data_IF_129145645557
#
_entry.id   IF_129145645557
#
_cell.length_a   1.000
_cell.length_b   1.000
_cell.length_c   1.000
_cell.angle_alpha   90.00
_cell.angle_beta   90.00
_cell.angle_gamma   90.00
#
_symmetry.space_group_name_H-M   'P 1'
#
loop_
_entity.id
_entity.type
_entity.pdbx_description
1 polymer ?
#
# COMPACT_ATOMS: atom_id res chain seq x y z
N UNK A 1 -21.58 -8.24 2.03
CA UNK A 1 -22.28 -8.52 1.43
C UNK A 1 -21.96 -7.45 0.37
N UNK A 2 -21.40 -7.76 -0.52
CA UNK A 2 -20.74 -6.92 -1.62
C UNK A 2 -21.15 -6.84 -2.97
N UNK A 3 -21.89 -6.27 -3.42
CA UNK A 3 -22.64 -6.51 -5.04
C UNK A 3 -23.00 -5.25 -5.48
N UNK A 4 -23.28 -4.77 -6.62
CA UNK A 4 -24.15 -4.21 -7.04
C UNK A 4 -25.98 -4.10 -7.09
N UNK A 5 -26.47 -2.83 -7.13
CA UNK A 5 -28.07 -3.46 -6.83
C UNK A 5 -28.70 -3.04 -8.52
N UNK A 6 -29.19 -4.17 -8.93
CA UNK A 6 -29.49 -4.56 -9.95
C UNK A 6 -31.01 -4.06 -10.16
N UNK A 7 -32.07 -3.65 -9.21
CA UNK A 7 -33.49 -4.23 -9.26
C UNK A 7 -33.68 -3.21 -7.32
N UNK A 8 -34.68 -2.14 -7.48
CA UNK A 8 -35.37 -1.78 -6.52
C UNK A 8 -36.46 -1.76 -6.46
N UNK A 9 -37.67 -2.41 -5.78
CA UNK A 9 -39.07 -2.34 -5.61
C UNK A 9 -39.33 -2.19 -4.47
N UNK A 10 -40.56 -1.75 -4.36
CA UNK A 10 -41.72 -1.09 -3.33
C UNK A 10 -41.08 -1.85 -2.05
N UNK A 11 -40.81 -3.60 -1.69
CA UNK A 11 -40.43 -4.03 -0.66
C UNK A 11 -38.95 -4.72 -0.49
N UNK A 12 -38.27 -4.65 -1.57
CA UNK A 12 -37.07 -5.31 -1.80
C UNK A 12 -36.33 -4.22 -2.27
N UNK A 13 -34.58 -4.99 -1.95
CA UNK A 13 -33.58 -4.48 -2.71
C UNK A 13 -33.10 -5.58 -3.85
N UNK A 14 -32.95 -5.94 -4.71
CA UNK A 14 -31.83 -7.09 -5.44
C UNK A 14 -30.75 -6.64 -5.80
N UNK A 15 -29.37 -7.14 -5.41
CA UNK A 15 -28.19 -6.88 -5.50
C UNK A 15 -27.47 -7.87 -6.08
N UNK A 16 -26.94 -8.45 -6.94
CA UNK A 16 -25.74 -8.86 -7.84
C UNK A 16 -24.94 -8.54 -7.43
N UNK A 17 -24.20 -10.02 -6.52
CA UNK A 17 -23.51 -10.48 -5.51
C UNK A 17 -22.01 -10.17 -6.24
N UNK A 18 -20.23 -9.86 -6.00
CA UNK A 18 -19.25 -10.64 -6.71
C UNK A 18 -18.93 -12.00 -6.48
N UNK A 19 -19.64 -12.90 -5.98
CA UNK A 19 -19.54 -14.14 -5.68
C UNK A 19 -20.79 -14.65 -7.34
N UNK A 20 -21.25 -13.98 -7.63
CA UNK A 20 -22.27 -14.36 -8.31
C UNK A 20 -23.26 -14.71 -8.58
N UNK A 21 -23.89 -14.80 -7.39
CA UNK A 21 -24.94 -15.26 -6.73
C UNK A 21 -25.73 -13.57 -6.36
N UNK A 22 -27.26 -14.01 -6.27
CA UNK A 22 -28.14 -12.92 -6.45
C UNK A 22 -29.32 -12.98 -5.39
N UNK A 23 -28.71 -11.56 -4.08
CA UNK A 23 -29.47 -11.82 -2.93
C UNK A 23 -30.52 -10.61 -2.92
N UNK A 24 -31.85 -10.55 -1.69
CA UNK A 24 -32.70 -10.05 -2.02
C UNK A 24 -32.71 -9.85 -0.67
N UNK A 25 -32.85 -8.26 -0.51
CA UNK A 25 -32.75 -7.45 1.09
C UNK A 25 -33.96 -6.66 1.29
N UNK A 26 -34.91 -7.17 1.99
CA UNK A 26 -36.30 -5.96 2.53
C UNK A 26 -36.01 -4.93 2.55
N UNK A 27 -36.52 -4.02 2.10
CA UNK A 27 -36.21 -2.51 2.04
C UNK A 27 -36.06 -1.78 3.91
N UNK A 28 -36.92 -2.66 5.13
CA UNK A 28 -36.89 -2.21 5.76
C UNK A 28 -35.80 -2.19 6.52
N UNK A 29 -34.93 -3.61 5.86
CA UNK A 29 -33.42 -3.61 6.18
C UNK A 29 -32.30 -2.39 6.20
N UNK A 30 -32.60 -1.91 4.85
CA UNK A 30 -31.52 -0.58 4.68
C UNK A 30 -32.10 0.20 5.58
N UNK A 31 -33.36 0.78 6.15
CA UNK A 31 -32.99 1.84 7.35
C UNK A 31 -33.05 1.35 8.22
N UNK A 32 -32.23 0.35 8.85
CA UNK A 32 -32.43 -0.30 10.51
C UNK A 32 -30.67 -0.41 10.69
N UNK A 33 -30.44 -1.02 9.06
CA UNK A 33 -29.11 -1.65 9.33
C UNK A 33 -28.08 -0.41 8.42
N UNK A 34 -26.78 -0.85 8.94
CA UNK A 34 -25.92 0.55 8.05
C UNK A 34 -25.38 -0.44 6.95
N UNK A 35 -25.07 0.23 6.16
CA UNK A 35 -24.47 -0.20 4.88
C UNK A 35 -23.59 0.99 4.05
N UNK A 36 -22.51 0.51 3.84
CA UNK A 36 -21.61 1.76 2.78
C UNK A 36 -21.57 1.65 1.40
N UNK A 37 -22.13 2.84 0.70
CA UNK A 37 -22.23 3.17 -0.60
C UNK A 37 -20.93 3.30 -1.40
N UNK A 38 -20.29 2.52 -2.48
CA UNK A 38 -19.10 2.28 -2.98
C UNK A 38 -19.39 3.10 -4.36
N UNK A 39 -20.44 4.03 -4.27
CA UNK A 39 -20.51 4.88 -5.89
C UNK A 39 -19.24 5.49 -5.93
N UNK A 40 -18.85 6.64 -4.82
CA UNK A 40 -17.70 7.42 -4.55
C UNK A 40 -16.72 6.50 -5.09
N UNK A 41 -16.01 5.21 -5.41
CA UNK A 41 -14.91 4.49 -5.40
C UNK A 41 -14.85 4.39 -6.82
N UNK A 42 -16.46 4.38 -7.73
CA UNK A 42 -15.86 4.33 -8.73
C UNK A 42 -14.94 5.42 -10.31
N UNK A 43 -14.81 4.07 -11.06
CA UNK A 43 -13.97 5.41 -12.46
C UNK A 43 -14.49 6.50 -12.71
N UNK A 44 -13.26 7.38 -12.46
CA UNK A 44 -13.11 9.02 -12.86
C UNK A 44 -14.43 9.55 -11.69
N UNK A 45 -14.81 9.21 -10.70
CA UNK A 45 -15.04 10.05 -9.56
C UNK A 45 -14.68 10.55 -8.24
N UNK A 46 -14.27 10.54 -7.31
CA UNK A 46 -13.36 11.45 -6.91
C UNK A 46 -12.34 10.40 -5.83
N UNK A 47 -12.01 9.06 -5.64
CA UNK A 47 -10.88 8.65 -4.64
C UNK A 47 -11.00 7.45 -4.72
N UNK A 48 -11.23 6.70 -5.90
CA UNK A 48 -10.78 5.33 -6.16
C UNK A 48 -10.74 4.24 -4.86
N UNK A 49 -10.44 3.07 -4.95
CA UNK A 49 -10.32 2.40 -3.77
C UNK A 49 -9.57 2.10 -3.18
N UNK A 50 -9.46 2.44 -1.44
CA UNK A 50 -8.28 2.13 -0.84
C UNK A 50 -7.41 0.66 -0.69
N UNK A 51 -6.21 0.83 -0.60
CA UNK A 51 -5.54 0.27 0.07
C UNK A 51 -4.45 0.47 1.23
N UNK A 52 -4.77 -0.57 2.24
CA UNK A 52 -3.83 -0.39 3.54
C UNK A 52 -3.02 -1.91 3.24
N UNK A 53 -1.38 -1.62 3.36
CA UNK A 53 -0.75 -2.73 3.48
C UNK A 53 0.92 -2.34 4.84
N UNK A 54 1.04 -3.44 4.91
CA UNK A 54 1.87 -2.70 6.36
C UNK A 54 2.96 -3.85 6.25
N UNK A 55 4.24 -3.22 5.78
CA UNK A 55 5.64 -4.29 5.36
C UNK A 55 6.25 -3.99 7.11
N UNK A 56 6.69 -5.28 7.46
CA UNK A 56 7.69 -5.05 8.82
C UNK A 56 8.95 -5.40 7.99
N UNK A 57 9.19 -4.32 8.85
CA UNK A 57 11.24 -4.23 8.46
C UNK A 57 12.20 -4.77 9.88
N UNK A 58 13.17 -5.39 8.99
CA UNK A 58 14.34 -5.90 10.31
C UNK A 58 15.01 -4.97 10.47
N UNK A 59 15.01 -4.91 12.11
CA UNK A 59 15.43 -3.78 12.80
C UNK A 59 17.29 -3.77 12.52
N UNK A 60 17.43 -5.05 12.51
CA UNK A 60 19.28 -5.51 12.65
C UNK A 60 19.58 -4.75 11.32
N UNK A 61 18.39 -4.17 10.13
CA UNK A 61 18.95 -3.43 9.09
C UNK A 61 18.89 -2.29 9.14
N UNK A 62 17.94 -1.78 10.01
CA UNK A 62 18.26 0.07 10.32
C UNK A 62 19.38 0.79 10.81
N UNK A 63 19.99 1.14 10.16
CA UNK A 63 21.41 1.86 10.20
C UNK A 63 21.38 3.20 9.71
N UNK A 64 22.21 4.07 9.93
CA UNK A 64 22.57 4.88 9.32
C UNK A 64 23.88 4.97 7.59
N UNK A 65 23.15 5.23 6.78
CA UNK A 65 23.63 5.38 5.59
C UNK A 65 25.49 5.87 5.07
N UNK A 66 26.54 4.93 4.66
CA UNK A 66 27.16 5.92 4.53
C UNK A 66 27.69 6.44 3.51
N UNK A 67 28.62 7.31 2.89
CA UNK A 67 28.70 7.99 1.97
C UNK A 67 29.20 7.44 0.91
N UNK A 68 29.66 6.61 0.43
CA UNK A 68 29.20 5.71 -0.48
C UNK A 68 28.32 5.23 -1.17
N UNK A 69 27.35 4.60 0.18
CA UNK A 69 25.76 4.48 -0.20
C UNK A 69 25.04 5.74 -0.49
N UNK A 70 25.70 6.77 0.17
CA UNK A 70 25.18 8.48 -0.43
C UNK A 70 25.27 8.62 -1.27
N UNK A 71 26.51 8.57 -2.54
CA UNK A 71 26.84 8.90 -3.49
C UNK A 71 25.98 7.91 -4.75
N UNK A 72 25.79 6.57 -3.94
CA UNK A 72 25.15 5.27 -4.83
C UNK A 72 24.45 6.05 -5.20
N UNK A 73 23.15 6.61 -4.13
CA UNK A 73 21.61 7.00 -4.41
C UNK A 73 21.89 7.93 -4.76
N UNK A 74 22.85 9.03 -5.18
CA UNK A 74 22.75 10.46 -5.61
C UNK A 74 22.99 9.85 -7.30
N UNK A 75 23.74 8.91 -7.47
CA UNK A 75 23.95 8.21 -9.09
C UNK A 75 23.08 8.28 -9.97
N UNK A 76 21.90 8.32 -9.38
CA UNK A 76 20.66 8.22 -9.98
C UNK A 76 20.37 6.69 -10.38
N UNK A 77 21.02 5.57 -9.74
CA UNK A 77 20.70 4.17 -10.24
C UNK A 77 19.56 3.90 -9.76
N UNK A 78 18.53 3.03 -10.84
CA UNK A 78 17.16 2.73 -10.26
C UNK A 78 16.16 4.01 -10.25
N UNK A 79 16.48 4.95 -10.71
CA UNK A 79 16.01 6.65 -10.74
C UNK A 79 15.73 7.30 -9.45
N UNK A 80 16.30 7.05 -8.28
CA UNK A 80 15.95 7.35 -6.94
C UNK A 80 16.05 8.72 -6.89
N UNK A 81 17.60 9.16 -7.36
CA UNK A 81 17.99 10.54 -7.42
C UNK A 81 17.06 11.49 -7.99
N UNK A 82 16.08 10.46 -8.73
CA UNK A 82 14.97 11.87 -9.17
C UNK A 82 13.78 11.45 -8.17
N UNK A 83 13.39 11.21 -7.23
CA UNK A 83 12.29 10.55 -6.39
C UNK A 83 12.92 11.39 -5.26
N UNK A 84 13.75 11.48 -4.66
CA UNK A 84 14.19 11.59 -3.36
C UNK A 84 15.02 13.56 -3.56
N UNK A 85 14.69 14.35 -2.65
CA UNK A 85 15.11 15.75 -2.27
C UNK A 85 17.25 14.87 -2.14
N UNK A 86 17.76 16.05 -2.84
CA UNK A 86 19.15 15.77 -2.91
C UNK A 86 19.90 16.18 -1.66
N UNK A 87 19.39 17.51 -0.49
CA UNK A 87 19.36 17.37 0.50
C UNK A 87 19.76 16.52 1.43
N UNK A 88 18.15 15.66 1.43
CA UNK A 88 18.17 14.34 2.31
C UNK A 88 19.46 13.39 2.15
N UNK A 89 19.62 13.16 0.85
CA UNK A 89 20.82 11.98 0.82
C UNK A 89 21.90 12.24 0.97
N UNK A 90 22.28 12.08 2.72
CA UNK A 90 23.64 12.76 3.05
C UNK A 90 24.18 11.12 3.91
N UNK A 91 25.36 11.14 4.23
CA UNK A 91 26.04 10.48 4.81
C UNK A 91 25.59 9.99 6.22
N UNK A 92 24.96 9.36 7.15
CA UNK A 92 23.97 9.57 8.60
C UNK A 92 22.60 9.30 8.35
N UNK A 93 22.01 9.81 7.25
CA UNK A 93 20.72 9.44 7.10
C UNK A 93 20.10 8.39 7.79
N UNK A 94 19.29 8.00 8.14
CA UNK A 94 18.88 6.48 8.55
C UNK A 94 18.53 6.14 6.82
N UNK A 95 18.55 4.78 6.38
CA UNK A 95 18.42 4.03 5.30
C UNK A 95 16.43 3.76 5.32
N UNK A 96 16.53 3.97 6.33
CA UNK A 96 14.58 3.70 6.54
C UNK A 96 14.23 4.42 5.80
N UNK A 97 14.56 5.47 6.63
CA UNK A 97 13.55 7.06 6.20
C UNK A 97 13.85 7.08 5.25
N UNK A 98 15.11 7.15 4.02
CA UNK A 98 15.35 7.49 2.28
C UNK A 98 14.07 6.33 2.23
N UNK A 99 14.36 5.31 2.25
CA UNK A 99 13.22 4.48 1.89
C UNK A 99 11.87 5.11 1.64
N UNK A 100 11.13 5.23 3.12
CA UNK A 100 10.50 5.84 2.96
C UNK A 100 9.98 6.98 2.45
N UNK A 101 11.07 8.19 2.51
CA UNK A 101 10.59 9.12 1.23
C UNK A 101 10.82 8.72 0.04
N UNK A 102 11.22 7.70 -0.49
CA UNK A 102 11.44 7.48 -1.86
C UNK A 102 10.19 6.77 -2.18
N UNK A 103 9.19 5.90 -1.10
CA UNK A 103 8.19 5.15 -1.38
C UNK A 103 7.10 6.30 -1.70
N UNK A 104 7.37 7.34 -0.38
CA UNK A 104 6.00 8.35 -1.01
C UNK A 104 5.94 8.98 -1.94
N UNK A 105 7.34 9.73 -2.65
CA UNK A 105 7.32 10.42 -3.55
C UNK A 105 7.62 8.94 -5.16
N UNK A 106 7.15 8.26 -5.10
CA UNK A 106 7.54 7.23 -5.90
C UNK A 106 5.60 6.93 -6.31
N UNK A 107 5.34 6.96 -5.07
CA UNK A 107 3.79 6.67 -4.96
C UNK A 107 2.84 7.83 -5.59
N UNK A 108 3.46 9.30 -5.15
CA UNK A 108 2.93 10.93 -5.21
C UNK A 108 3.43 10.81 -7.17
N UNK A 109 3.88 9.74 -7.92
CA UNK A 109 4.14 10.06 -9.33
C UNK A 109 3.56 8.82 -9.87
N UNK A 110 3.01 8.05 -9.23
CA UNK A 110 2.27 6.67 -10.00
C UNK A 110 0.59 6.79 -10.38
N UNK A 111 0.57 6.15 -11.56
CA UNK A 111 -0.09 6.80 -12.49
C UNK A 111 -1.98 6.54 -11.98
N UNK A 112 -1.56 5.71 -11.14
CA UNK A 112 -2.57 4.37 -10.70
C UNK A 112 -2.84 5.40 -9.14
N UNK A 113 -2.78 5.74 -8.51
CA UNK A 113 -2.67 6.53 -7.11
C UNK A 113 -3.23 7.92 -7.05
N UNK A 114 -4.47 7.93 -6.56
CA UNK A 114 -5.41 9.30 -6.52
C UNK A 114 -4.40 9.83 -5.42
N UNK A 115 -4.17 11.01 -5.44
CA UNK A 115 -3.61 11.96 -4.41
C UNK A 115 -4.17 12.53 -3.40
N UNK A 116 -5.85 11.98 -3.65
CA UNK A 116 -6.87 13.11 -2.16
C UNK A 116 -7.83 11.29 -2.43
N UNK A 117 -8.22 10.82 -1.26
CA UNK A 117 -7.54 11.89 0.24
C UNK A 117 -6.65 12.37 0.50
N UNK A 118 -6.21 11.07 0.63
CA UNK A 118 -4.22 11.12 1.84
C UNK A 118 -4.21 9.95 1.13
N UNK A 119 -2.16 10.24 0.59
CA UNK A 119 -1.44 8.84 0.32
C UNK A 119 -0.79 9.12 2.05
N UNK A 120 -0.48 8.34 2.58
CA UNK A 120 0.46 8.08 3.68
C UNK A 120 1.36 6.89 3.28
N UNK A 121 2.57 7.32 3.53
CA UNK A 121 3.42 6.10 3.72
C UNK A 121 4.54 6.15 5.11
N UNK A 122 3.89 5.73 6.24
CA UNK A 122 4.20 6.30 7.18
C UNK A 122 4.84 5.04 8.47
N UNK A 123 5.62 5.08 9.77
CA UNK A 123 5.39 4.34 10.55
C UNK A 123 4.54 4.27 11.74
N UNK A 124 4.28 2.86 12.08
CA UNK A 124 2.80 2.53 12.82
C UNK A 124 3.52 2.51 14.12
N UNK A 125 4.21 1.58 14.28
CA UNK A 125 4.98 1.08 15.79
C UNK A 125 6.04 -0.05 15.86
N UNK A 126 6.98 -0.30 16.58
CA UNK A 126 7.85 -1.09 16.34
C UNK A 126 7.07 -2.08 17.90
N UNK A 127 7.65 -3.09 17.07
CA UNK A 127 7.31 -4.48 17.96
C UNK A 127 8.08 -5.43 18.10
N UNK A 128 8.22 -6.78 19.01
CA UNK A 128 9.27 -7.69 19.08
C UNK A 128 10.32 -7.99 18.01
N UNK A 129 8.99 -8.24 16.42
CA UNK A 129 9.32 -8.73 15.29
C UNK A 129 9.67 -7.79 14.62
N UNK A 130 10.25 -6.29 14.58
CA UNK A 130 10.37 -5.35 13.78
C UNK A 130 9.55 -3.92 13.80
N UNK A 131 9.97 -3.03 12.56
CA UNK A 131 9.43 -1.43 12.31
C UNK A 131 8.23 -1.78 11.15
N UNK A 132 7.27 -1.64 12.03
CA UNK A 132 6.07 -1.81 10.53
C UNK A 132 5.96 -0.32 9.88
N UNK A 133 6.04 -0.61 8.50
CA UNK A 133 5.63 0.41 7.45
C UNK A 133 4.61 0.47 6.92
N UNK A 134 3.60 1.63 7.13
CA UNK A 134 2.41 1.00 5.99
C UNK A 134 2.08 2.05 5.11
N UNK A 135 2.08 1.43 3.69
CA UNK A 135 1.24 2.67 2.98
C UNK A 135 -0.72 2.42 3.16
N UNK A 136 -0.78 3.17 2.96
CA UNK A 136 -1.95 3.75 2.71
C UNK A 136 -2.46 4.45 1.60
N UNK A 137 -3.15 4.60 0.94
CA UNK A 137 -3.36 4.71 -0.57
C UNK A 137 -4.37 4.83 -1.24
N UNK A 138 -5.00 5.25 -2.06
CA UNK A 138 -6.52 4.94 -3.00
C UNK A 138 -5.66 4.92 -4.13
N UNK A 139 -6.40 3.72 -4.97
CA UNK A 139 -6.00 3.08 -5.89
C UNK A 139 -6.86 3.46 -7.33
N UNK A 140 -6.64 4.11 -8.44
CA UNK A 140 -8.22 4.64 -9.05
C UNK A 140 -8.98 3.71 -10.05
N UNK A 141 -8.13 2.68 -10.33
CA UNK A 141 -9.48 1.44 -10.61
C UNK A 141 -10.21 0.77 -10.03
N UNK A 142 -11.42 0.83 -9.54
CA UNK A 142 -11.96 0.64 -8.78
C UNK A 142 -12.86 -1.09 -9.10
N UNK A 143 -12.33 -1.78 -10.14
CA UNK A 143 -13.12 -2.81 -10.77
C UNK A 143 -12.18 -3.73 -9.70
N UNK A 144 -12.75 -4.51 -9.14
CA UNK A 144 -12.01 -5.26 -8.10
C UNK A 144 -10.33 -6.35 -8.80
N UNK A 145 -11.01 -7.06 -9.57
CA UNK A 145 -9.64 -7.70 -10.59
C UNK A 145 -8.58 -6.41 -11.46
N UNK A 146 -8.83 -5.11 -11.61
CA UNK A 146 -7.70 -3.96 -11.95
C UNK A 146 -7.12 -3.32 -10.54
N UNK A 147 -8.31 -3.09 -9.49
CA UNK A 147 -7.35 -2.77 -7.82
C UNK A 147 -6.35 -3.80 -7.77
N UNK A 148 -6.82 -5.49 -7.57
CA UNK A 148 -5.87 -6.12 -7.38
C UNK A 148 -4.52 -6.37 -8.06
N UNK A 149 -4.70 -6.16 -9.03
CA UNK A 149 -3.36 -5.86 -9.72
C UNK A 149 -2.30 -5.25 -9.55
N UNK A 150 -3.31 -3.75 -9.51
CA UNK A 150 -2.29 -3.08 -9.47
C UNK A 150 -1.91 -2.62 -7.88
N UNK A 151 -2.62 -3.24 -6.78
CA UNK A 151 -1.91 -3.69 -5.85
C UNK A 151 -1.15 -4.78 -5.48
N UNK A 152 -0.67 -5.41 -6.26
CA UNK A 152 0.14 -6.36 -6.18
C UNK A 152 1.61 -5.66 -7.33
N UNK A 153 1.33 -4.90 -8.12
CA UNK A 153 2.50 -4.09 -8.56
C UNK A 153 3.07 -3.40 -7.28
N UNK A 154 2.61 -2.72 -6.63
CA UNK A 154 3.02 -1.70 -5.45
C UNK A 154 3.32 -2.16 -4.54
N UNK A 155 2.98 -3.48 -4.19
CA UNK A 155 3.57 -4.90 -3.03
C UNK A 155 4.76 -4.87 -3.63
N UNK A 156 4.89 -5.70 -4.52
CA UNK A 156 5.95 -6.48 -5.68
C UNK A 156 7.49 -4.93 -5.64
N UNK A 157 7.00 -3.90 -6.19
CA UNK A 157 8.07 -2.85 -6.12
C UNK A 157 8.12 -2.47 -4.52
N UNK A 158 7.22 -2.46 -3.42
CA UNK A 158 7.56 -2.56 -2.10
C UNK A 158 9.11 -2.84 -1.43
N UNK A 159 8.87 -4.53 -2.09
CA UNK A 159 9.48 -5.62 -1.60
C UNK A 159 11.15 -4.96 -2.75
N UNK A 160 10.58 -4.82 -3.71
CA UNK A 160 12.34 -5.18 -4.68
C UNK A 160 13.08 -3.91 -4.36
N UNK A 161 12.47 -2.92 -4.03
CA UNK A 161 13.09 -1.55 -4.11
C UNK A 161 13.69 -1.46 -2.11
N UNK A 162 13.43 -1.61 -1.37
CA UNK A 162 13.86 -2.26 0.04
C UNK A 162 15.41 -2.62 -0.27
N UNK A 163 15.72 -3.62 -1.26
CA UNK A 163 17.44 -3.48 -1.35
C UNK A 163 17.98 -2.82 -1.80
N UNK A 164 17.34 -1.78 -2.35
CA UNK A 164 18.50 -0.60 -3.18
C UNK A 164 18.94 0.30 -1.76
N UNK A 165 18.23 0.55 -0.85
CA UNK A 165 18.74 0.95 0.59
C UNK A 165 18.73 -0.13 1.69
N UNK A 166 19.41 -1.41 1.45
CA UNK A 166 20.13 -2.41 2.14
C UNK A 166 18.75 -2.68 3.35
N UNK A 167 17.71 -2.31 2.96
CA UNK A 167 16.41 -3.03 4.07
C UNK A 167 15.82 -4.35 3.42
N UNK A 168 15.48 -5.13 4.40
CA UNK A 168 14.69 -6.64 4.04
C UNK A 168 13.87 -6.48 5.47
N UNK A 169 13.07 -7.37 4.74
CA UNK A 169 11.44 -7.61 5.77
C UNK A 169 11.96 -8.52 6.56
N UNK A 170 11.03 -8.16 8.11
CA UNK A 170 11.46 -9.45 9.15
C UNK A 170 11.29 -10.76 8.81
N UNK A 171 11.52 -11.75 9.09
CA UNK A 171 11.37 -13.45 8.63
C UNK A 171 11.42 -13.42 10.14
N UNK A 172 10.74 -14.39 10.68
CA UNK A 172 11.17 -15.41 12.14
C UNK A 172 11.98 -16.23 12.05
N UNK A 173 13.11 -16.69 12.70
CA UNK A 173 14.05 -17.31 11.94
C UNK A 173 13.37 -19.04 12.03
N UNK A 174 13.61 -19.96 10.57
CA UNK A 174 12.87 -21.21 10.61
C UNK A 174 13.95 -22.41 10.89
N UNK A 175 13.72 -23.61 11.87
CA UNK A 175 14.66 -24.53 11.71
C UNK A 175 15.94 -24.77 11.17
N UNK A 176 15.82 -24.33 9.62
CA UNK A 176 16.88 -24.68 8.54
C UNK A 176 17.83 -23.33 8.84
N UNK A 177 17.73 -21.69 9.35
CA UNK A 177 18.41 -20.70 9.81
C UNK A 177 19.58 -21.47 11.28
N UNK A 178 18.92 -22.52 12.14
CA UNK A 178 19.68 -23.00 13.52
C UNK A 178 20.37 -24.19 12.58
N UNK A 179 20.42 -24.76 11.76
CA UNK A 179 20.83 -25.76 11.08
C UNK A 179 22.36 -25.24 10.44
N UNK A 180 22.26 -24.39 9.63
CA UNK A 180 23.37 -23.51 8.64
C UNK A 180 24.74 -22.90 9.80
N UNK A 181 24.45 -22.52 10.84
CA UNK A 181 25.19 -22.09 11.96
C UNK A 181 26.23 -23.32 12.87
#
# INVERSE_FOLDING_TARGET
>A
MDGEVTKVSLLSVTLYNWDTTTSTIPINALQSEHFMNLHNMDEGKTYGRRMTKSFTLDMEQIRPITEEEAAALRSGEHGIAALLPEDEIEAGALNAHLFRLYLYHWLMKHPHICQHPHLLVRWIDHKDIGLELEVYAFITDSKLSAFEWQQSLIIEHVISSMAWFGLQLYQRPSTYDFDAA
#
